data_IF_538865114063
#
_entry.id   IF_538865114063
#
_cell.length_a   1.000
_cell.length_b   1.000
_cell.length_c   1.000
_cell.angle_alpha   90.00
_cell.angle_beta   90.00
_cell.angle_gamma   90.00
#
_symmetry.space_group_name_H-M   'P 1'
#
loop_
_entity.id
_entity.type
_entity.pdbx_description
1 polymer ?
#
# COMPACT_ATOMS: atom_id res chain seq x y z
N UNK A 1 3.87 -24.42 6.90
CA UNK A 1 2.73 -23.28 6.10
C UNK A 1 2.67 -24.09 4.55
N UNK A 2 1.49 -24.31 4.57
CA UNK A 2 0.97 -24.84 3.38
C UNK A 2 1.25 -23.63 2.05
N UNK A 3 2.19 -23.60 1.19
CA UNK A 3 2.64 -22.75 0.09
C UNK A 3 1.46 -22.30 -0.62
N UNK A 4 0.55 -22.47 -0.58
CA UNK A 4 -1.04 -22.97 -1.97
C UNK A 4 -1.53 -21.74 -0.95
N UNK A 5 -2.07 -22.29 0.01
CA UNK A 5 -3.09 -21.35 1.10
C UNK A 5 -2.95 -20.56 1.99
N UNK A 6 -1.48 -20.68 2.06
CA UNK A 6 -0.48 -19.57 3.24
C UNK A 6 -1.41 -20.26 4.98
N UNK A 7 -1.68 -21.44 4.81
CA UNK A 7 -2.12 -22.00 6.22
C UNK A 7 -0.59 -22.53 7.31
N UNK A 8 -0.75 -21.95 8.66
CA UNK A 8 0.25 -22.13 9.08
C UNK A 8 -0.25 -23.15 10.18
N UNK A 9 0.79 -24.08 10.87
CA UNK A 9 0.11 -24.99 11.28
C UNK A 9 1.72 -24.88 12.18
N UNK A 10 1.56 -25.18 13.86
CA UNK A 10 2.34 -24.97 14.40
C UNK A 10 2.11 -26.11 15.30
N UNK A 11 3.46 -27.19 15.55
CA UNK A 11 3.03 -28.98 15.91
C UNK A 11 4.09 -28.78 16.75
N UNK A 12 3.48 -28.94 17.97
CA UNK A 12 4.74 -28.97 19.92
C UNK A 12 5.00 -30.29 19.26
N UNK A 13 6.89 -30.58 19.22
CA UNK A 13 7.62 -31.35 19.57
C UNK A 13 8.28 -31.19 20.72
N UNK A 14 8.78 -32.58 21.09
CA UNK A 14 9.20 -32.58 22.34
C UNK A 14 10.84 -32.30 22.17
N UNK A 15 11.50 -32.64 20.71
CA UNK A 15 12.90 -32.37 20.39
C UNK A 15 12.88 -31.98 19.21
N UNK A 16 14.01 -31.85 18.67
CA UNK A 16 14.24 -31.71 17.48
C UNK A 16 14.85 -32.77 16.30
N UNK A 17 15.05 -33.73 17.08
CA UNK A 17 15.25 -34.59 16.31
C UNK A 17 14.85 -35.22 14.80
N UNK A 18 15.36 -35.58 14.21
CA UNK A 18 15.14 -36.48 12.85
C UNK A 18 14.18 -36.99 12.89
N UNK A 19 13.88 -37.86 13.39
CA UNK A 19 13.18 -38.74 13.71
C UNK A 19 11.42 -38.22 14.18
N UNK A 20 11.87 -37.43 15.36
CA UNK A 20 10.49 -36.54 15.89
C UNK A 20 9.92 -35.98 15.03
N UNK A 21 10.70 -35.18 13.97
CA UNK A 21 10.24 -34.48 12.85
C UNK A 21 9.78 -34.79 11.99
N UNK A 22 10.20 -36.11 11.70
CA UNK A 22 9.69 -36.98 10.53
C UNK A 22 7.99 -37.74 11.54
N UNK A 23 8.16 -38.21 11.86
CA UNK A 23 7.24 -38.49 12.85
C UNK A 23 6.14 -37.76 12.48
N UNK A 24 6.46 -36.63 13.52
CA UNK A 24 4.56 -35.65 13.23
C UNK A 24 4.82 -34.71 11.93
N UNK A 25 5.13 -34.83 10.72
CA UNK A 25 5.52 -34.95 9.82
C UNK A 25 4.07 -35.37 9.10
N UNK A 26 4.38 -36.92 9.26
CA UNK A 26 3.27 -38.07 9.00
C UNK A 26 2.25 -37.68 9.68
N UNK A 27 2.32 -37.84 11.11
CA UNK A 27 0.75 -38.38 11.95
C UNK A 27 0.24 -36.49 11.60
N UNK A 28 0.68 -35.56 11.56
CA UNK A 28 0.05 -34.88 12.18
C UNK A 28 -0.29 -33.74 10.55
N UNK A 29 0.54 -33.86 9.82
CA UNK A 29 0.61 -32.86 8.10
C UNK A 29 -0.53 -33.95 7.29
N UNK A 30 0.87 -35.39 6.90
CA UNK A 30 0.21 -36.25 5.94
C UNK A 30 -1.21 -36.65 5.92
N UNK A 31 -1.39 -37.57 7.15
CA UNK A 31 -2.30 -38.04 7.63
C UNK A 31 -3.66 -37.27 7.71
N UNK A 32 -3.51 -35.99 7.71
CA UNK A 32 -4.63 -34.73 7.80
C UNK A 32 -4.97 -34.52 6.55
N UNK A 33 -3.94 -33.67 5.67
CA UNK A 33 -3.99 -33.33 4.47
C UNK A 33 -3.21 -33.62 3.30
N UNK A 34 -3.09 -35.03 3.50
CA UNK A 34 -2.09 -36.29 2.60
C UNK A 34 -0.90 -35.63 2.00
N UNK A 35 -0.40 -36.61 0.85
CA UNK A 35 1.22 -36.50 0.60
C UNK A 35 1.50 -34.95 0.03
N UNK A 36 2.30 -33.60 0.45
CA UNK A 36 2.47 -32.99 -0.52
C UNK A 36 3.45 -33.17 -1.67
N UNK A 37 3.36 -32.55 -2.84
CA UNK A 37 4.25 -32.44 -3.77
C UNK A 37 5.57 -32.09 -3.67
N UNK A 38 5.47 -31.15 -2.93
CA UNK A 38 6.49 -30.46 -2.46
C UNK A 38 7.19 -30.11 -1.02
N UNK A 39 8.06 -30.39 -0.17
CA UNK A 39 8.68 -30.15 0.76
C UNK A 39 9.59 -28.75 0.63
N UNK A 40 9.51 -27.88 1.20
CA UNK A 40 10.55 -27.12 1.39
C UNK A 40 10.79 -26.52 2.70
N UNK A 41 12.12 -26.79 2.96
CA UNK A 41 12.75 -26.95 4.63
C UNK A 41 13.73 -26.03 4.20
N UNK A 42 14.34 -25.21 5.54
CA UNK A 42 15.58 -24.45 5.74
C UNK A 42 16.14 -25.88 5.70
N UNK A 43 17.62 -25.32 6.13
CA UNK A 43 19.25 -26.07 6.09
C UNK A 43 19.23 -26.98 7.37
N UNK A 44 18.39 -27.03 8.12
CA UNK A 44 17.86 -27.69 9.14
C UNK A 44 18.77 -28.75 9.38
N UNK A 45 19.11 -29.37 10.37
CA UNK A 45 19.81 -30.58 10.13
C UNK A 45 19.01 -32.01 10.79
N UNK A 46 18.06 -31.55 11.02
CA UNK A 46 16.88 -32.74 10.94
C UNK A 46 16.01 -32.73 9.83
N UNK A 47 16.02 -31.78 9.19
CA UNK A 47 15.35 -32.03 7.53
C UNK A 47 16.76 -32.44 6.61
N UNK A 48 17.44 -32.31 7.11
CA UNK A 48 18.94 -32.60 5.83
C UNK A 48 19.55 -34.08 6.69
N UNK A 49 18.58 -35.04 7.36
CA UNK A 49 18.74 -36.22 7.98
C UNK A 49 18.36 -37.64 6.45
N UNK A 50 19.64 -38.60 6.71
CA UNK A 50 19.05 -39.73 6.01
C UNK A 50 17.86 -40.12 5.71
N UNK A 51 17.06 -39.89 6.98
CA UNK A 51 15.99 -40.69 7.37
C UNK A 51 14.97 -40.33 6.99
N UNK A 52 15.11 -38.47 6.72
CA UNK A 52 14.45 -37.50 6.00
C UNK A 52 13.98 -37.69 4.70
N UNK A 53 15.16 -37.34 4.01
CA UNK A 53 15.47 -38.05 2.83
C UNK A 53 15.24 -39.13 2.57
N UNK A 54 14.93 -40.27 2.83
CA UNK A 54 14.27 -41.53 2.33
C UNK A 54 13.02 -41.54 2.63
N UNK A 55 12.28 -40.99 3.94
CA UNK A 55 10.93 -40.72 3.83
C UNK A 55 10.45 -39.81 2.89
N UNK A 56 10.99 -39.02 2.32
CA UNK A 56 10.36 -37.76 1.05
C UNK A 56 10.39 -38.58 0.00
N UNK A 57 11.78 -39.99 -0.18
CA UNK A 57 11.41 -40.67 -1.45
C UNK A 57 10.92 -41.63 -1.34
N UNK A 58 10.56 -42.53 -0.36
CA UNK A 58 9.33 -43.30 -0.13
C UNK A 58 7.68 -42.57 -0.71
N UNK A 59 7.48 -41.35 0.05
CA UNK A 59 6.50 -40.38 -0.50
C UNK A 59 6.36 -40.00 -1.52
N UNK A 60 7.22 -40.24 -2.25
CA UNK A 60 7.35 -39.24 -3.96
C UNK A 60 7.26 -38.01 -3.59
N UNK A 61 7.70 -37.29 -2.39
CA UNK A 61 7.45 -35.67 -2.35
C UNK A 61 9.04 -35.56 -3.07
N UNK A 62 9.21 -34.14 -3.60
CA UNK A 62 10.52 -33.40 -3.80
C UNK A 62 10.63 -32.61 -2.74
N UNK A 63 11.65 -33.00 -2.00
CA UNK A 63 12.33 -32.12 -1.64
C UNK A 63 13.09 -31.13 -1.81
N UNK A 64 13.26 -30.10 -1.60
CA UNK A 64 13.84 -28.63 -1.72
C UNK A 64 14.06 -27.87 -0.35
N UNK A 65 15.28 -26.91 -0.33
CA UNK A 65 15.84 -26.36 0.73
C UNK A 65 16.03 -24.81 0.61
N UNK A 66 15.55 -23.99 1.36
CA UNK A 66 16.64 -22.92 1.67
C UNK A 66 18.27 -23.10 0.77
N UNK A 67 18.88 -22.02 0.42
CA UNK A 67 19.80 -22.10 -0.35
C UNK A 67 20.78 -20.80 0.49
N UNK A 68 21.94 -21.46 1.17
CA UNK A 68 23.02 -20.72 2.15
C UNK A 68 22.90 -19.32 2.20
N UNK A 69 22.72 -19.03 0.29
CA UNK A 69 23.56 -17.83 0.07
C UNK A 69 21.68 -16.85 -0.07
N UNK A 70 20.46 -17.79 -0.13
CA UNK A 70 19.19 -16.78 -0.31
C UNK A 70 18.32 -17.35 0.66
N UNK A 71 18.22 -16.40 1.91
CA UNK A 71 17.19 -17.07 2.72
C UNK A 71 15.97 -15.68 1.82
N UNK A 72 15.35 -15.60 0.71
CA UNK A 72 15.15 -14.19 0.36
C UNK A 72 13.45 -15.24 -0.12
N UNK A 73 13.51 -15.74 0.11
CA UNK A 73 11.52 -16.37 -0.43
C UNK A 73 10.55 -16.37 0.74
N UNK A 74 11.00 -15.98 1.97
CA UNK A 74 10.21 -15.44 2.86
C UNK A 74 9.58 -14.27 4.03
N UNK A 75 10.39 -13.19 2.86
CA UNK A 75 9.74 -12.15 3.56
C UNK A 75 10.21 -10.77 2.89
N UNK A 76 9.86 -10.73 1.41
CA UNK A 76 10.36 -10.13 0.70
C UNK A 76 10.35 -8.75 0.14
N UNK A 77 9.94 -7.87 0.93
CA UNK A 77 9.81 -6.01 1.48
C UNK A 77 11.13 -5.83 2.22
N UNK A 78 10.80 -6.13 3.43
CA UNK A 78 11.80 -5.68 4.66
C UNK A 78 12.92 -6.46 4.42
N UNK A 79 13.21 -7.81 4.34
CA UNK A 79 14.43 -8.50 4.61
C UNK A 79 15.09 -8.03 3.02
N UNK A 80 14.61 -7.50 2.19
CA UNK A 80 15.04 -7.20 0.47
C UNK A 80 15.55 -6.13 0.99
N UNK A 81 14.80 -5.13 0.93
CA UNK A 81 15.56 -3.72 1.05
C UNK A 81 16.33 -3.28 2.60
N UNK A 82 16.42 -3.82 3.36
CA UNK A 82 17.13 -3.46 4.86
C UNK A 82 16.84 -2.18 5.10
N UNK A 83 15.37 -1.61 4.76
CA UNK A 83 14.95 -0.65 5.49
C UNK A 83 15.69 0.24 7.00
N UNK A 84 16.02 1.54 6.66
CA UNK A 84 16.64 2.08 8.29
C UNK A 84 15.18 2.59 8.92
N UNK A 85 14.14 3.35 8.25
CA UNK A 85 13.13 3.77 8.41
C UNK A 85 11.72 3.13 7.53
N UNK A 86 11.10 2.69 8.46
CA UNK A 86 9.56 2.26 7.58
C UNK A 86 8.30 2.65 7.92
N UNK A 87 7.62 3.20 6.94
CA UNK A 87 6.47 4.04 6.91
C UNK A 87 5.51 3.56 6.35
N UNK A 88 4.41 2.72 7.32
CA UNK A 88 3.14 1.88 6.99
C UNK A 88 1.88 2.80 6.82
N UNK A 89 1.42 3.15 5.61
CA UNK A 89 0.02 4.17 6.06
C UNK A 89 -1.13 3.46 5.18
N UNK A 90 -2.44 3.39 6.37
CA UNK A 90 -3.40 2.74 6.08
C UNK A 90 -4.33 3.78 5.89
N UNK A 91 -5.62 3.18 4.93
CA UNK A 91 -7.06 4.05 4.87
C UNK A 91 -7.70 3.34 5.31
N UNK A 92 -9.18 4.12 5.94
CA UNK A 92 -10.23 2.82 6.18
C UNK A 92 -9.88 1.70 7.70
N UNK A 93 -8.93 2.23 8.59
CA UNK A 93 -8.88 1.47 9.74
C UNK A 93 -9.68 0.96 10.37
N UNK A 94 -10.13 -0.50 10.54
CA UNK A 94 -11.48 -0.65 10.55
C UNK A 94 -12.73 -1.13 9.71
N UNK A 95 -12.32 -1.13 9.05
CA UNK A 95 -13.20 -0.95 7.18
C UNK A 95 -14.59 -0.50 7.50
N UNK A 96 -15.25 -0.90 7.32
CA UNK A 96 -17.32 -0.67 7.19
C UNK A 96 -17.70 -1.12 8.76
N UNK A 97 -17.23 -2.28 9.25
CA UNK A 97 -17.72 -2.65 10.48
C UNK A 97 -17.22 -2.34 11.84
N UNK A 98 -17.23 -1.56 12.12
CA UNK A 98 -16.32 -1.12 13.50
C UNK A 98 -16.24 -1.56 14.83
N UNK A 99 -16.80 -3.01 15.38
CA UNK A 99 -16.36 -3.65 16.23
C UNK A 99 -15.62 -4.70 16.23
N UNK A 100 -15.77 -5.84 15.32
CA UNK A 100 -15.17 -7.14 14.96
C UNK A 100 -13.97 -6.80 14.33
N UNK A 101 -14.23 -5.66 12.88
CA UNK A 101 -13.16 -5.44 12.23
C UNK A 101 -11.56 -4.85 12.80
N UNK A 102 -12.09 -3.88 14.39
CA UNK A 102 -10.86 -3.28 15.21
C UNK A 102 -10.31 -4.36 15.70
N UNK A 103 -10.87 -5.86 16.51
CA UNK A 103 -9.98 -6.62 16.60
C UNK A 103 -8.90 -7.12 15.77
N UNK A 104 -9.20 -7.38 14.72
CA UNK A 104 -8.06 -7.90 13.43
C UNK A 104 -7.32 -6.61 13.24
N UNK A 105 -7.53 -5.20 13.53
CA UNK A 105 -6.54 -3.95 13.47
C UNK A 105 -5.55 -4.58 14.53
N UNK A 106 -6.23 -4.56 15.52
CA UNK A 106 -4.74 -4.66 16.82
C UNK A 106 -4.46 -6.38 16.94
N UNK A 107 -4.57 -7.25 16.24
CA UNK A 107 -3.95 -8.68 16.05
C UNK A 107 -3.18 -8.11 14.68
N UNK A 108 -3.73 -7.49 13.99
CA UNK A 108 -2.23 -7.40 12.69
C UNK A 108 -1.20 -6.32 13.21
N UNK A 109 -1.59 -5.36 14.42
CA UNK A 109 -0.75 -4.37 15.16
C UNK A 109 0.29 -5.18 15.87
N UNK A 110 -0.29 -6.33 16.52
CA UNK A 110 0.35 -7.08 17.46
C UNK A 110 1.65 -8.01 16.60
N UNK A 111 1.11 -9.02 15.61
CA UNK A 111 1.42 -9.49 14.29
C UNK A 111 3.35 -8.83 14.12
N UNK A 112 2.78 -7.58 13.60
CA UNK A 112 3.85 -6.68 13.13
C UNK A 112 4.56 -6.35 14.06
N UNK A 113 4.11 -5.92 15.22
CA UNK A 113 5.26 -5.36 15.98
C UNK A 113 5.96 -6.81 16.98
N UNK A 114 5.51 -7.91 16.86
CA UNK A 114 6.09 -9.43 17.14
C UNK A 114 7.33 -10.13 16.17
N UNK A 115 6.56 -9.07 14.71
CA UNK A 115 7.49 -10.21 13.82
C UNK A 115 8.92 -10.03 13.81
N UNK A 116 9.63 -11.38 13.46
CA UNK A 116 11.18 -11.97 13.55
C UNK A 116 11.58 -10.31 12.27
N UNK A 117 10.87 -10.74 11.38
CA UNK A 117 11.34 -9.14 10.24
C UNK A 117 11.46 -7.68 11.09
N UNK A 118 11.05 -7.30 12.04
CA UNK A 118 11.11 -6.19 12.88
C UNK A 118 11.79 -6.07 14.34
N UNK A 119 12.24 -7.07 14.73
CA UNK A 119 12.93 -7.35 16.26
C UNK A 119 14.16 -6.28 16.10
N UNK A 120 14.90 -5.22 14.91
CA UNK A 120 16.02 -4.61 15.15
C UNK A 120 15.18 -3.10 15.02
N UNK A 121 13.97 -2.93 15.50
CA UNK A 121 13.22 -1.88 15.29
C UNK A 121 12.55 -1.27 16.58
N UNK A 122 13.78 -1.01 17.48
CA UNK A 122 13.58 0.05 18.48
C UNK A 122 12.47 1.15 18.70
N UNK A 123 12.50 2.00 18.01
CA UNK A 123 12.00 3.15 17.85
C UNK A 123 10.33 3.08 16.68
N UNK A 124 9.68 3.16 17.96
CA UNK A 124 8.21 2.81 17.77
C UNK A 124 7.33 3.69 17.26
N UNK A 125 6.59 4.02 16.58
CA UNK A 125 5.27 5.35 16.78
C UNK A 125 4.32 5.45 16.16
N UNK A 126 2.69 4.71 16.43
CA UNK A 126 1.78 4.27 15.59
C UNK A 126 0.61 5.34 15.93
N UNK A 127 -0.34 5.92 14.95
CA UNK A 127 -1.39 6.59 15.08
C UNK A 127 -2.38 6.00 14.48
N UNK A 128 -3.60 4.98 15.49
CA UNK A 128 -4.31 4.66 14.60
C UNK A 128 -5.64 5.51 14.65
N UNK A 129 -6.53 6.52 13.88
CA UNK A 129 -7.72 7.19 14.03
C UNK A 129 -8.56 5.51 13.91
N UNK A 130 -9.62 5.47 15.26
CA UNK A 130 -10.85 4.20 15.42
C UNK A 130 -11.84 4.93 16.16
N UNK A 131 -11.74 6.16 16.62
CA UNK A 131 -12.72 6.71 17.11
C UNK A 131 -14.01 7.23 15.87
N UNK A 132 -14.63 6.16 15.28
CA UNK A 132 -15.78 6.10 15.03
C UNK A 132 -16.83 6.40 15.49
N UNK A 133 -16.99 7.04 16.75
CA UNK A 133 -18.03 7.46 17.94
C UNK A 133 -18.06 9.19 17.35
N UNK A 134 -17.13 9.74 16.79
CA UNK A 134 -16.56 11.20 16.20
C UNK A 134 -16.84 11.46 15.16
N UNK A 135 -17.87 10.80 14.30
CA UNK A 135 -18.31 11.15 12.85
C UNK A 135 -17.45 12.79 12.29
N UNK A 136 -17.43 13.88 13.05
CA UNK A 136 -17.18 15.22 12.62
C UNK A 136 -15.49 15.25 12.27
N UNK A 137 -14.69 14.33 13.23
CA UNK A 137 -13.17 14.43 12.70
C UNK A 137 -12.69 13.06 12.63
N UNK A 138 -13.55 11.65 12.48
CA UNK A 138 -12.97 10.71 12.34
C UNK A 138 -12.18 10.01 10.36
N UNK A 139 -11.16 9.90 10.55
CA UNK A 139 -10.78 10.10 8.93
C UNK A 139 -10.72 8.22 8.80
N UNK A 140 -10.39 7.33 9.94
CA UNK A 140 -10.37 5.87 9.65
C UNK A 140 -8.37 6.15 8.97
N UNK A 141 -8.04 6.99 9.41
CA UNK A 141 -6.32 6.68 8.72
C UNK A 141 -5.18 6.25 10.08
N UNK A 142 -4.47 5.26 9.39
CA UNK A 142 -3.54 4.43 10.33
C UNK A 142 -2.06 5.12 9.57
N UNK A 143 -1.56 5.50 10.41
CA UNK A 143 0.06 5.62 10.54
C UNK A 143 0.81 4.66 11.45
N UNK A 144 1.90 4.14 10.78
CA UNK A 144 2.76 2.95 11.67
C UNK A 144 4.14 3.54 11.39
N UNK A 145 5.17 3.53 12.01
CA UNK A 145 6.29 4.19 11.30
C UNK A 145 7.14 3.18 12.47
N UNK A 146 8.46 2.75 11.96
CA UNK A 146 9.19 2.00 12.40
C UNK A 146 10.83 2.33 12.13
N UNK A 147 11.50 2.58 12.84
CA UNK A 147 12.70 2.70 12.94
C UNK A 147 13.81 2.12 13.89
N UNK A 148 14.55 1.40 12.85
CA UNK A 148 15.65 0.71 12.81
C UNK A 148 16.49 1.05 14.20
N UNK A 149 17.24 0.51 15.25
CA UNK A 149 18.24 0.82 16.08
C UNK A 149 19.00 1.25 15.89
N UNK A 150 20.11 1.39 14.76
CA UNK A 150 21.05 1.79 14.04
C UNK A 150 20.65 3.27 13.65
N UNK A 151 19.50 3.92 13.35
CA UNK A 151 19.49 5.43 13.35
C UNK A 151 19.55 6.06 14.50
N UNK A 152 20.37 7.08 14.60
CA UNK A 152 21.03 7.75 15.62
C UNK A 152 20.14 9.22 15.43
N UNK A 153 19.98 10.09 16.43
CA UNK A 153 19.23 11.71 16.25
C UNK A 153 17.71 11.72 15.49
N UNK A 154 16.68 10.64 15.80
CA UNK A 154 15.74 10.60 15.34
C UNK A 154 14.49 11.21 16.40
N UNK A 155 14.29 12.64 15.92
CA UNK A 155 13.10 13.22 16.20
C UNK A 155 12.05 13.38 15.40
N UNK A 156 11.29 13.96 16.73
CA UNK A 156 9.45 13.87 15.89
C UNK A 156 8.97 14.91 16.44
N UNK A 157 8.00 16.11 15.32
CA UNK A 157 8.01 17.27 15.99
C UNK A 157 6.57 17.19 16.33
N UNK A 158 6.51 18.12 17.61
CA UNK A 158 4.86 18.27 18.40
C UNK A 158 4.08 19.77 17.56
N UNK A 159 3.25 19.81 16.81
CA UNK A 159 2.99 20.60 16.36
C UNK A 159 2.05 21.74 17.47
N UNK A 160 2.12 21.20 18.96
CA UNK A 160 0.98 21.67 19.38
C UNK A 160 2.11 22.48 20.33
N UNK A 161 3.04 22.25 20.85
CA UNK A 161 4.60 22.50 21.54
C UNK A 161 5.45 23.29 20.27
N UNK A 162 5.09 23.35 18.97
CA UNK A 162 6.11 23.55 18.35
C UNK A 162 7.59 23.12 17.93
N UNK A 163 7.95 22.09 18.65
CA UNK A 163 9.43 21.96 18.66
C UNK A 163 9.28 19.93 18.40
N UNK A 164 11.16 19.89 17.99
CA UNK A 164 11.49 18.25 17.92
C UNK A 164 11.34 18.10 19.42
N UNK A 165 10.79 16.24 19.68
CA UNK A 165 11.19 15.66 20.57
C UNK A 165 11.77 14.67 20.14
N UNK A 166 12.58 14.03 20.96
CA UNK A 166 13.15 12.30 20.60
C UNK A 166 12.13 11.44 20.77
N UNK A 167 12.09 10.41 19.30
CA UNK A 167 11.22 9.83 19.12
C UNK A 167 11.58 8.65 20.20
N UNK A 168 12.22 7.91 20.75
CA UNK A 168 12.55 7.19 21.62
C UNK A 168 11.70 6.01 21.95
N UNK A 169 11.76 4.39 22.09
CA UNK A 169 10.91 3.87 22.81
C UNK A 169 9.84 3.69 21.87
N UNK A 170 9.01 3.14 22.50
CA UNK A 170 7.12 2.55 21.73
C UNK A 170 6.43 3.39 22.03
N UNK A 171 5.67 4.34 21.11
CA UNK A 171 4.20 5.02 21.40
C UNK A 171 3.48 4.47 20.96
N UNK A 172 2.32 3.59 20.67
CA UNK A 172 0.98 3.34 20.33
C UNK A 172 -0.39 4.19 21.09
N UNK A 173 -0.73 4.56 19.51
CA UNK A 173 -1.93 5.91 19.75
C UNK A 173 -2.95 5.03 18.77
N UNK A 174 -4.08 4.68 19.72
CA UNK A 174 -5.36 3.82 19.27
C UNK A 174 -6.54 4.78 19.49
N UNK A 175 -7.52 4.41 19.11
CA UNK A 175 -9.13 5.32 19.66
C UNK A 175 -9.12 6.52 19.37
N UNK A 176 -9.49 6.97 20.32
CA UNK A 176 -9.48 8.91 19.87
C UNK A 176 -8.40 9.56 19.79
N UNK A 177 -7.76 9.96 19.01
CA UNK A 177 -5.85 10.50 18.52
C UNK A 177 -6.09 11.93 18.50
N UNK A 178 -7.34 13.11 18.80
CA UNK A 178 -7.46 13.78 18.31
C UNK A 178 -5.94 14.80 19.32
N UNK A 179 -5.95 14.22 20.49
CA UNK A 179 -4.60 15.12 21.65
C UNK A 179 -3.32 14.68 21.34
N UNK A 180 -3.01 13.96 20.66
CA UNK A 180 -1.91 13.39 20.26
C UNK A 180 -1.25 14.41 19.08
N UNK A 181 0.23 15.36 20.23
CA UNK A 181 0.22 16.25 19.68
C UNK A 181 1.79 15.92 18.00
N UNK A 182 2.30 14.54 18.38
CA UNK A 182 3.58 14.84 17.04
C UNK A 182 2.79 14.06 15.77
N UNK A 183 1.48 14.60 15.38
CA UNK A 183 0.60 14.28 14.30
C UNK A 183 -0.41 15.61 13.93
N UNK A 184 -0.55 16.00 12.70
CA UNK A 184 -1.72 16.79 12.70
C UNK A 184 -2.34 15.95 12.05
N UNK A 185 -3.99 16.00 11.99
CA UNK A 185 -5.18 15.63 11.56
C UNK A 185 -5.85 16.02 11.34
N UNK A 186 -6.60 16.14 9.94
CA UNK A 186 -7.57 16.80 9.77
C UNK A 186 -8.59 16.12 8.40
N UNK A 187 -9.63 16.21 8.81
CA UNK A 187 -11.08 15.93 8.30
C UNK A 187 -10.89 17.04 7.28
N UNK A 188 -11.17 16.75 6.06
CA UNK A 188 -11.64 17.07 5.17
C UNK A 188 -13.24 17.89 5.16
N UNK A 189 -13.44 18.98 4.50
CA UNK A 189 -14.93 20.05 5.65
C UNK A 189 -15.59 19.61 3.96
N UNK A 190 -17.07 19.47 5.33
CA UNK A 190 -18.46 19.25 3.88
C UNK A 190 -17.99 19.73 2.52
N UNK A 191 -17.90 21.13 2.81
CA UNK A 191 -18.04 22.03 1.65
C UNK A 191 -17.09 21.67 0.18
N UNK A 192 -16.25 20.77 0.42
CA UNK A 192 -14.98 20.56 -0.18
C UNK A 192 -15.62 18.45 -1.11
N UNK A 193 -16.86 18.42 -0.58
CA UNK A 193 -17.36 17.33 -1.42
C UNK A 193 -19.39 17.39 -0.74
N UNK A 194 -19.77 18.26 -1.37
CA UNK A 194 -21.07 18.35 -0.88
C UNK A 194 -22.21 17.73 -1.56
N UNK A 195 -21.98 16.29 -1.92
CA UNK A 195 -22.23 15.01 -2.47
C UNK A 195 -22.63 13.72 -1.49
N UNK A 196 -21.89 13.60 -0.52
CA UNK A 196 -21.77 12.76 0.73
C UNK A 196 -22.23 13.85 1.90
N UNK A 197 -22.73 12.70 2.89
CA UNK A 197 -23.10 13.75 4.08
C UNK A 197 -22.64 13.28 5.04
N UNK A 198 -21.89 11.95 4.85
CA UNK A 198 -20.35 11.32 5.21
C UNK A 198 -19.12 10.68 5.14
N UNK A 199 -18.16 11.63 4.92
CA UNK A 199 -16.95 11.17 5.01
C UNK A 199 -16.08 11.16 5.58
N UNK A 200 -14.84 9.79 5.27
CA UNK A 200 -13.84 9.39 6.42
C UNK A 200 -12.58 10.09 5.56
N UNK A 201 -12.94 11.26 4.48
CA UNK A 201 -11.76 11.36 3.90
C UNK A 201 -11.08 12.41 4.51
N UNK A 202 -9.64 12.75 3.98
CA UNK A 202 -8.61 13.71 5.13
C UNK A 202 -7.32 13.36 4.92
N UNK A 203 -6.34 13.49 5.65
CA UNK A 203 -4.80 13.88 5.85
C UNK A 203 -4.48 13.72 7.50
N UNK A 204 -3.59 12.83 7.77
CA UNK A 204 -2.69 12.71 8.96
C UNK A 204 -1.14 12.71 8.33
N UNK A 205 -0.46 13.58 8.78
CA UNK A 205 0.74 14.18 8.78
C UNK A 205 1.93 14.27 10.32
N UNK A 206 3.03 13.71 10.18
CA UNK A 206 4.20 13.75 10.61
C UNK A 206 5.27 14.29 10.84
N UNK A 207 5.71 14.98 10.78
CA UNK A 207 7.04 16.05 10.75
C UNK A 207 8.30 15.17 11.65
N UNK A 208 9.18 14.50 10.99
CA UNK A 208 10.27 13.83 11.37
C UNK A 208 11.81 14.26 10.88
N UNK A 209 12.45 14.57 12.42
CA UNK A 209 14.11 14.87 11.60
C UNK A 209 15.27 13.19 12.22
N UNK A 210 15.63 13.38 11.35
CA UNK A 210 17.20 12.57 10.83
C UNK A 210 18.05 13.01 10.68
N UNK A 211 19.45 13.20 11.58
CA UNK A 211 20.11 13.64 11.97
C UNK A 211 19.82 15.76 11.13
N UNK A 212 20.67 16.00 10.24
CA UNK A 212 20.06 17.36 9.88
C UNK A 212 19.07 17.43 9.35
N UNK A 213 18.54 16.31 8.85
CA UNK A 213 17.18 16.36 7.18
C UNK A 213 15.99 16.30 7.89
N UNK A 214 15.13 17.13 7.84
CA UNK A 214 13.78 17.60 8.38
C UNK A 214 12.70 17.14 7.36
N UNK A 215 11.75 16.26 7.37
CA UNK A 215 10.58 16.02 6.34
C UNK A 215 9.40 16.02 6.82
N UNK A 216 8.57 15.96 6.11
CA UNK A 216 7.12 15.83 6.40
C UNK A 216 6.60 14.15 5.46
N UNK A 217 5.96 13.58 6.32
CA UNK A 217 5.21 12.19 6.08
C UNK A 217 3.51 12.53 6.22
N UNK A 218 2.89 12.51 4.91
CA UNK A 218 1.89 13.08 4.97
C UNK A 218 1.03 12.19 4.27
N UNK A 219 0.04 11.27 5.09
CA UNK A 219 -1.16 9.72 4.40
C UNK A 219 -2.06 11.00 4.20
N UNK A 220 -3.00 10.54 2.32
CA UNK A 220 -4.02 11.27 2.20
C UNK A 220 -4.79 10.29 1.68
N UNK A 221 -6.10 10.33 1.93
CA UNK A 221 -7.42 9.73 1.53
C UNK A 221 -8.28 10.47 0.75
N UNK A 222 -8.03 10.77 -0.35
CA UNK A 222 -9.13 11.40 -1.24
C UNK A 222 -10.76 11.24 -1.44
N UNK A 223 -11.49 12.21 -2.45
CA UNK A 223 -13.36 11.06 -2.57
C UNK A 223 -12.60 10.58 -3.51
N UNK A 224 -13.84 9.31 -3.32
CA UNK A 224 -13.58 8.62 -4.44
C UNK A 224 -15.62 8.48 -5.23
N UNK A 225 -15.27 8.16 -6.53
CA UNK A 225 -16.07 8.08 -7.18
C UNK A 225 -17.72 7.75 -7.44
N UNK A 226 -18.81 8.48 -7.27
CA UNK A 226 -19.64 7.19 -7.10
C UNK A 226 -20.39 6.28 -7.76
N UNK A 227 -20.56 6.68 -8.90
CA UNK A 227 -20.31 5.63 -10.20
C UNK A 227 -19.93 6.11 -11.39
N UNK A 228 -20.16 5.07 -12.25
CA UNK A 228 -18.76 5.31 -13.91
C UNK A 228 -19.48 5.48 -14.89
N UNK A 229 -20.75 6.13 -14.73
CA UNK A 229 -21.52 7.24 -15.92
C UNK A 229 -21.22 8.94 -15.12
N UNK A 230 -21.02 9.43 -14.08
CA UNK A 230 -20.66 10.66 -13.80
C UNK A 230 -19.31 10.41 -14.37
N UNK A 231 -18.46 9.79 -13.94
CA UNK A 231 -16.97 9.37 -14.74
C UNK A 231 -16.83 9.67 -15.95
N UNK A 232 -17.78 8.93 -16.85
CA UNK A 232 -17.66 8.92 -18.12
C UNK A 232 -18.22 10.00 -19.27
N UNK A 233 -18.97 10.93 -18.28
CA UNK A 233 -19.44 12.42 -18.87
C UNK A 233 -18.64 13.25 -19.93
N UNK A 234 -17.71 13.71 -18.95
CA UNK A 234 -16.52 14.85 -19.21
C UNK A 234 -15.08 14.22 -18.45
N UNK A 235 -14.65 14.44 -19.43
CA UNK A 235 -12.61 14.55 -18.77
C UNK A 235 -12.17 16.22 -18.72
N UNK A 236 -11.98 16.91 -17.12
CA UNK A 236 -11.74 15.97 -15.95
C UNK A 236 -13.49 16.03 -15.89
N UNK A 237 -13.67 14.73 -14.66
CA UNK A 237 -14.69 14.15 -14.38
C UNK A 237 -14.92 15.37 -13.21
N UNK A 238 -16.41 15.59 -12.75
CA UNK A 238 -16.75 15.92 -11.19
C UNK A 238 -15.63 15.66 -10.01
N UNK A 239 -15.45 14.16 -10.27
CA UNK A 239 -15.10 13.53 -8.83
C UNK A 239 -13.74 13.79 -9.34
N UNK A 240 -13.14 14.09 -10.49
CA UNK A 240 -11.96 14.69 -10.17
C UNK A 240 -11.41 15.71 -9.97
N UNK A 241 -12.06 17.00 -10.39
CA UNK A 241 -12.41 18.43 -10.13
C UNK A 241 -12.23 18.42 -8.41
N UNK A 242 -12.93 17.52 -7.69
CA UNK A 242 -13.53 17.58 -6.40
C UNK A 242 -12.16 17.01 -5.87
N UNK A 243 -11.35 16.02 -6.14
CA UNK A 243 -10.08 15.23 -5.72
C UNK A 243 -9.16 16.35 -5.88
N UNK A 244 -9.21 17.45 -7.03
CA UNK A 244 -8.22 18.43 -7.30
C UNK A 244 -8.02 19.13 -6.49
N UNK A 245 -9.68 19.66 -5.64
CA UNK A 245 -9.71 20.55 -4.94
C UNK A 245 -9.21 20.51 -3.56
N UNK A 246 -9.26 19.07 -2.74
CA UNK A 246 -8.79 19.12 -2.34
C UNK A 246 -7.61 18.94 -1.81
N UNK A 247 -7.11 18.34 -2.95
CA UNK A 247 -5.20 18.15 -3.06
C UNK A 247 -4.65 19.58 -2.62
N UNK A 248 -5.75 20.26 -3.46
CA UNK A 248 -5.40 22.18 -3.71
C UNK A 248 -5.28 22.34 -2.17
N UNK A 249 -5.91 22.71 -1.47
CA UNK A 249 -6.36 22.66 -0.19
C UNK A 249 -5.69 21.94 0.83
N UNK A 250 -5.46 20.91 1.07
CA UNK A 250 -3.77 20.42 1.65
C UNK A 250 -2.79 20.62 1.08
N UNK A 251 -2.27 20.95 0.56
CA UNK A 251 -0.65 21.87 -0.10
C UNK A 251 -0.83 23.00 0.34
N UNK A 252 -1.76 24.21 0.10
CA UNK A 252 -2.08 25.08 0.28
C UNK A 252 -1.82 25.56 1.96
N UNK A 253 -2.62 24.42 3.19
CA UNK A 253 -2.39 24.44 4.26
C UNK A 253 -1.01 23.88 4.36
N UNK A 254 0.10 23.62 3.99
CA UNK A 254 1.44 22.75 4.80
C UNK A 254 2.31 24.40 4.15
N UNK A 255 1.33 24.62 3.17
CA UNK A 255 2.29 26.45 2.83
C UNK A 255 2.04 27.59 4.16
N UNK A 256 0.73 27.37 5.42
CA UNK A 256 0.63 28.11 5.72
C UNK A 256 1.92 27.99 7.26
N UNK A 257 2.58 27.36 7.10
CA UNK A 257 3.55 27.05 8.44
C UNK A 257 4.44 27.59 8.32
N UNK A 258 5.21 28.55 9.81
CA UNK A 258 6.41 29.08 9.69
C UNK A 258 8.05 28.47 9.60
N UNK A 259 7.94 27.24 9.41
CA UNK A 259 8.78 26.29 8.77
C UNK A 259 8.49 24.79 7.62
N UNK A 260 8.99 25.80 6.65
CA UNK A 260 8.53 24.71 4.91
C UNK A 260 9.75 23.69 4.87
N UNK A 261 9.23 22.49 5.12
CA UNK A 261 10.44 21.08 5.36
C UNK A 261 9.70 20.69 3.70
N UNK A 262 10.84 19.27 3.22
CA UNK A 262 10.30 18.68 2.59
C UNK A 262 9.32 17.97 2.31
N UNK A 263 8.45 17.42 1.74
CA UNK A 263 6.86 16.89 1.64
C UNK A 263 7.42 15.55 1.18
N UNK A 264 7.07 14.54 1.62
CA UNK A 264 6.14 13.40 0.96
C UNK A 264 4.84 12.76 1.33
N UNK A 265 3.96 12.62 0.21
CA UNK A 265 2.76 12.77 0.62
C UNK A 265 2.25 11.25 -0.11
N UNK A 266 1.50 10.21 0.30
CA UNK A 266 1.07 9.22 0.20
C UNK A 266 -0.26 8.84 0.37
N UNK A 267 -0.75 7.89 -0.15
CA UNK A 267 -2.22 6.71 0.35
C UNK A 267 -3.01 6.87 -1.13
N UNK A 268 -4.14 6.87 -0.59
CA UNK A 268 -5.44 6.58 -1.80
C UNK A 268 -5.57 8.34 -2.16
N UNK A 269 -5.62 8.36 -3.25
CA UNK A 269 -5.22 9.61 -4.16
C UNK A 269 -6.74 9.43 -4.81
N UNK A 270 -7.25 8.33 -4.96
CA UNK A 270 -8.69 8.04 -5.67
C UNK A 270 -8.65 8.45 -7.17
N UNK A 271 -7.35 8.74 -7.48
CA UNK A 271 -7.15 9.18 -8.62
C UNK A 271 -7.41 7.82 -9.78
N UNK A 272 -8.46 8.38 -11.10
CA UNK A 272 -9.35 7.75 -11.64
C UNK A 272 -8.53 7.77 -13.47
N UNK A 273 -8.14 6.58 -14.13
CA UNK A 273 -8.12 7.11 -15.49
C UNK A 273 -8.84 8.16 -16.24
N UNK A 274 -8.55 8.67 -17.02
CA UNK A 274 -9.74 9.34 -17.82
C UNK A 274 -10.81 8.20 -18.33
N UNK A 275 -12.32 8.22 -17.68
CA UNK A 275 -12.84 6.78 -18.47
C UNK A 275 -13.38 7.15 -19.25
N UNK A 276 -13.85 8.72 -19.49
CA UNK A 276 -14.61 8.76 -21.06
C UNK A 276 -13.69 8.68 -22.27
N UNK A 277 -12.12 9.12 -21.84
CA UNK A 277 -11.16 8.58 -22.99
C UNK A 277 -11.16 6.87 -23.44
N UNK A 278 -10.87 6.59 -21.85
CA UNK A 278 -10.40 4.96 -21.95
C UNK A 278 -11.42 4.02 -22.87
N UNK A 279 -13.27 4.37 -22.55
CA UNK A 279 -14.39 3.77 -23.06
C UNK A 279 -14.31 4.18 -24.20
N UNK A 280 -13.99 5.43 -24.75
CA UNK A 280 -13.73 5.66 -26.31
C UNK A 280 -12.62 4.78 -27.04
N UNK A 281 -11.85 4.87 -26.75
CA UNK A 281 -10.48 4.02 -26.83
C UNK A 281 -10.73 2.41 -27.26
N UNK A 282 -11.26 2.23 -26.45
CA UNK A 282 -11.27 0.33 -26.00
C UNK A 282 -13.14 -0.21 -26.90
N UNK A 283 -13.61 1.26 -27.12
CA UNK A 283 -15.11 1.01 -28.01
C UNK A 283 -15.13 1.31 -29.16
N UNK A 284 -14.19 1.36 -29.77
CA UNK A 284 -13.56 2.48 -30.85
C UNK A 284 -14.55 1.71 -32.70
N UNK A 285 -14.65 0.91 -32.42
CA UNK A 285 -15.18 -0.85 -33.83
C UNK A 285 -16.68 -1.08 -32.39
N UNK A 286 -16.84 -0.48 -31.87
CA UNK A 286 -18.34 -1.14 -31.12
C UNK A 286 -19.38 0.28 -30.96
N UNK A 287 -20.84 -0.55 -31.29
CA UNK A 287 -21.66 0.26 -31.18
C UNK A 287 -22.65 0.45 -29.48
N UNK A 288 -23.21 1.57 -29.03
CA UNK A 288 -23.10 1.73 -27.79
C UNK A 288 -25.22 1.09 -27.65
N UNK A 289 -25.24 0.28 -27.25
CA UNK A 289 -26.86 -0.30 -26.53
C UNK A 289 -27.16 0.36 -25.51
N UNK A 290 -28.30 0.92 -25.49
CA UNK A 290 -29.11 2.03 -24.00
C UNK A 290 -29.57 0.76 -23.62
N UNK A 291 -29.84 0.21 -22.33
CA UNK A 291 -30.36 -0.07 -21.38
C UNK A 291 -31.30 1.19 -20.20
N UNK A 292 -32.23 0.72 -20.58
CA UNK A 292 -33.23 2.07 -19.60
C UNK A 292 -34.00 1.69 -18.59
N UNK A 293 -34.63 2.25 -17.81
CA UNK A 293 -35.17 1.85 -16.63
C UNK A 293 -36.65 1.86 -16.86
N UNK A 294 -37.79 1.76 -16.79
CA UNK A 294 -38.69 2.43 -16.64
C UNK A 294 -39.36 3.52 -16.54
N UNK A 295 -37.93 4.32 -15.86
CA UNK A 295 -38.29 5.88 -15.66
C UNK A 295 -37.56 6.57 -16.66
N UNK A 296 -37.41 5.74 -17.84
CA UNK A 296 -36.45 5.98 -18.75
C UNK A 296 -35.11 6.77 -18.48
N UNK A 297 -34.60 6.33 -17.13
CA UNK A 297 -32.81 6.49 -16.59
C UNK A 297 -32.02 5.61 -17.46
N UNK A 298 -31.11 5.52 -18.02
CA UNK A 298 -30.08 4.66 -18.49
C UNK A 298 -29.26 3.70 -17.00
N UNK A 299 -29.54 2.70 -17.06
CA UNK A 299 -29.30 2.20 -16.40
C UNK A 299 -27.66 1.23 -17.00
N UNK A 300 -27.25 1.05 -17.96
CA UNK A 300 -27.15 0.11 -18.62
C UNK A 300 -26.36 0.75 -19.99
N UNK A 301 -24.93 0.34 -20.19
CA UNK A 301 -24.86 1.24 -21.86
C UNK A 301 -23.47 -0.24 -22.19
N UNK A 302 -23.94 -1.31 -23.11
CA UNK A 302 -23.46 -1.95 -23.46
C UNK A 302 -22.87 -2.24 -25.26
N UNK A 303 -21.76 -1.94 -25.17
CA UNK A 303 -20.79 -2.23 -26.39
C UNK A 303 -20.63 -2.79 -26.79
N UNK A 304 -21.73 -3.25 -28.19
CA UNK A 304 -21.33 -4.43 -28.91
C UNK A 304 -20.05 -4.35 -30.72
N UNK A 305 -19.62 -4.87 -30.65
CA UNK A 305 -18.63 -5.09 -31.68
C UNK A 305 -19.64 -4.51 -33.09
N UNK A 306 -19.30 -3.62 -33.99
CA UNK A 306 -19.70 -3.39 -35.26
C UNK A 306 -19.86 -4.88 -36.38
N UNK A 307 -18.56 -5.98 -36.41
CA UNK A 307 -18.69 -7.11 -36.97
C UNK A 307 -19.32 -8.25 -36.70
N UNK A 308 -19.27 -8.31 -35.48
CA UNK A 308 -20.58 -9.55 -34.68
C UNK A 308 -21.15 -8.77 -33.15
N UNK A 309 -22.39 -8.97 -33.86
CA UNK A 309 -23.33 -8.28 -32.37
C UNK A 309 -23.56 -9.17 -31.34
N UNK A 310 -23.01 -10.22 -31.39
CA UNK A 310 -23.21 -11.34 -30.25
C UNK A 310 -22.07 -10.68 -29.48
N UNK A 311 -20.92 -10.39 -30.25
CA UNK A 311 -19.76 -10.13 -29.66
C UNK A 311 -19.78 -8.82 -28.23
N UNK A 312 -19.85 -8.83 -27.29
CA UNK A 312 -19.99 -7.71 -26.54
C UNK A 312 -18.69 -7.33 -25.79
N UNK A 313 -18.15 -5.81 -26.38
CA UNK A 313 -16.71 -5.51 -25.72
C UNK A 313 -16.79 -4.98 -24.46
N UNK A 314 -17.49 -4.02 -24.27
CA UNK A 314 -17.54 -3.59 -22.86
C UNK A 314 -19.45 -3.56 -22.70
N UNK A 315 -19.54 -3.73 -21.06
CA UNK A 315 -21.19 -3.39 -20.35
C UNK A 315 -19.84 -2.37 -19.04
N UNK A 316 -21.00 -1.67 -19.10
CA UNK A 316 -20.97 -0.42 -18.45
C UNK A 316 -22.25 -0.06 -17.78
N UNK A 317 -22.02 0.12 -16.25
CA UNK A 317 -23.20 0.26 -15.00
C UNK A 317 -22.74 1.55 -14.44
N UNK A 318 -23.71 1.80 -13.32
CA UNK A 318 -23.18 2.81 -12.12
C UNK A 318 -22.37 2.28 -11.74
N UNK A 319 -22.19 0.76 -11.08
CA UNK A 319 -20.66 -0.07 -10.45
C UNK A 319 -20.76 -0.91 -11.46
N UNK A 320 -20.45 -1.06 -12.30
CA UNK A 320 -19.73 -2.03 -13.60
C UNK A 320 -19.07 -1.43 -14.64
N UNK A 321 -18.05 -2.21 -15.04
CA UNK A 321 -17.30 -1.64 -16.10
C UNK A 321 -16.62 -3.54 -16.13
N UNK A 322 -17.30 -4.02 -17.37
CA UNK A 322 -16.90 -5.08 -17.82
C UNK A 322 -16.27 -5.52 -19.37
N UNK A 323 -15.32 -5.45 -18.84
CA UNK A 323 -14.09 -5.47 -20.55
C UNK A 323 -14.04 -6.91 -21.34
N UNK A 324 -14.61 -7.08 -22.17
CA UNK A 324 -13.81 -8.45 -23.01
C UNK A 324 -12.19 -7.90 -23.07
N UNK A 325 -11.63 -9.49 -22.44
CA UNK A 325 -10.54 -9.23 -22.33
C UNK A 325 -9.52 -8.10 -21.44
N UNK A 326 -10.26 -7.86 -20.18
CA UNK A 326 -10.04 -7.03 -18.99
C UNK A 326 -8.61 -7.06 -18.52
N UNK A 327 -8.36 -8.23 -18.16
CA UNK A 327 -6.88 -8.80 -16.84
C UNK A 327 -6.01 -8.10 -18.01
N UNK A 328 -5.98 -8.85 -19.08
CA UNK A 328 -5.37 -8.59 -20.61
C UNK A 328 -4.94 -6.79 -21.20
N UNK A 329 -5.99 -6.66 -20.97
CA UNK A 329 -5.97 -4.87 -21.21
C UNK A 329 -5.27 -4.15 -20.09
N UNK A 330 -5.96 -4.35 -18.65
CA UNK A 330 -5.38 -3.39 -17.53
C UNK A 330 -4.09 -4.25 -16.93
N UNK A 331 -3.91 -5.46 -16.79
CA UNK A 331 -2.29 -6.11 -16.14
C UNK A 331 -1.26 -5.87 -17.07
N UNK A 332 -0.93 -5.53 -18.35
CA UNK A 332 0.18 -5.72 -19.63
C UNK A 332 0.89 -4.81 -18.97
N UNK A 333 0.98 -4.20 -17.80
CA UNK A 333 2.08 -2.77 -17.88
C UNK A 333 2.12 -1.96 -19.01
N UNK A 334 1.14 -1.79 -20.08
CA UNK A 334 1.00 -1.42 -20.88
C UNK A 334 1.44 0.26 -21.60
N UNK A 335 2.17 0.82 -21.92
CA UNK A 335 2.16 2.43 -21.47
C UNK A 335 1.10 3.18 -21.80
N UNK A 336 0.59 2.66 -23.47
CA UNK A 336 -0.83 3.63 -23.58
C UNK A 336 -1.43 3.81 -22.44
N UNK A 337 -1.63 3.18 -20.92
CA UNK A 337 -2.61 3.19 -19.75
C UNK A 337 -2.30 5.13 -19.66
N UNK A 338 -1.10 5.02 -19.69
CA UNK A 338 -0.69 6.08 -18.69
C UNK A 338 -0.83 7.14 -19.18
N UNK A 339 -1.08 7.61 -20.88
CA UNK A 339 -1.71 8.55 -21.52
C UNK A 339 -3.23 9.28 -21.06
N UNK A 340 -3.79 8.23 -20.53
CA UNK A 340 -5.04 8.40 -19.84
C UNK A 340 -4.93 8.73 -18.39
N UNK A 341 -3.96 8.47 -17.62
CA UNK A 341 -3.88 8.81 -15.83
C UNK A 341 -2.98 10.09 -16.23
N UNK A 342 -4.17 11.29 -16.20
CA UNK A 342 -4.03 12.89 -16.11
C UNK A 342 -4.45 13.77 -15.32
N UNK A 343 -4.94 13.22 -14.03
CA UNK A 343 -5.36 13.59 -13.03
C UNK A 343 -4.07 13.99 -12.59
N UNK A 344 -2.82 13.41 -11.92
CA UNK A 344 -1.09 14.17 -11.35
C UNK A 344 -0.95 15.60 -11.89
N UNK A 345 -1.11 15.48 -13.15
CA UNK A 345 -0.28 16.39 -14.26
C UNK A 345 -0.28 17.61 -13.58
N UNK A 346 -1.99 18.32 -13.48
CA UNK A 346 -2.24 19.71 -13.06
C UNK A 346 -0.89 20.25 -11.54
N UNK A 347 -0.39 18.95 -10.96
CA UNK A 347 0.46 19.07 -9.65
C UNK A 347 1.89 18.93 -9.99
N UNK A 348 2.37 18.59 -11.62
CA UNK A 348 3.47 18.53 -12.02
C UNK A 348 4.61 19.99 -11.38
N UNK A 349 4.10 20.64 -11.35
CA UNK A 349 4.75 21.94 -11.18
C UNK A 349 5.37 21.73 -9.47
N UNK A 350 4.26 21.59 -8.63
CA UNK A 350 4.89 21.69 -7.13
C UNK A 350 5.02 20.34 -7.01
N UNK A 351 4.62 18.77 -7.51
CA UNK A 351 4.96 17.32 -6.53
C UNK A 351 5.70 16.54 -7.63
N UNK A 352 6.17 15.71 -7.67
CA UNK A 352 6.59 15.24 -8.58
C UNK A 352 6.80 13.52 -8.30
N UNK A 353 6.60 13.00 -8.79
CA UNK A 353 5.89 11.25 -8.66
C UNK A 353 7.03 10.66 -9.84
N UNK A 354 7.98 9.57 -9.08
CA UNK A 354 8.69 8.09 -10.27
C UNK A 354 7.75 7.27 -11.03
N UNK A 355 8.14 7.06 -12.13
CA UNK A 355 7.73 6.42 -13.32
C UNK A 355 7.17 5.31 -12.54
N UNK A 356 5.54 5.07 -12.72
CA UNK A 356 5.09 3.74 -12.75
C UNK A 356 5.61 2.85 -13.69
N UNK A 357 5.69 1.87 -13.41
CA UNK A 357 5.98 0.56 -14.16
C UNK A 357 5.08 -0.81 -13.88
N UNK A 358 4.13 -0.47 -12.97
CA UNK A 358 2.99 -1.44 -12.05
C UNK A 358 1.79 -1.28 -12.64
N UNK A 359 0.87 -2.48 -12.48
CA UNK A 359 -0.30 -2.07 -12.98
C UNK A 359 -1.50 -0.90 -12.86
N UNK A 360 -2.14 -0.78 -12.75
CA UNK A 360 -3.32 -0.13 -12.01
C UNK A 360 -3.52 -0.85 -10.59
N UNK A 361 -3.44 0.02 -9.42
CA UNK A 361 -3.50 -0.40 -7.84
C UNK A 361 -4.92 -1.17 -7.44
N UNK A 362 -5.59 -0.76 -8.57
CA UNK A 362 -7.36 -1.09 -8.04
C UNK A 362 -8.44 -1.09 -9.10
N UNK A 363 -9.27 -2.05 -9.21
CA UNK A 363 -10.12 -2.31 -8.29
C UNK A 363 -9.49 -3.92 -7.87
N UNK A 364 -8.66 -4.88 -7.41
CA UNK A 364 -8.64 -6.46 -7.46
C UNK A 364 -9.68 -6.72 -7.08
N UNK A 365 -9.84 -8.30 -6.84
CA UNK A 365 -11.11 -9.35 -5.96
C UNK A 365 -10.02 -9.48 -5.35
N UNK A 366 -11.19 -9.50 -4.40
CA UNK A 366 -10.77 -9.55 -2.18
C UNK A 366 -11.03 -11.07 -2.70
N UNK A 367 -10.13 -11.74 -3.27
CA UNK A 367 -10.02 -13.41 -3.68
C UNK A 367 -8.49 -13.50 -3.09
N UNK A 368 -8.50 -14.97 -3.01
CA UNK A 368 -6.99 -15.18 -2.53
C UNK A 368 -5.78 -15.17 -3.71
N UNK A 369 -6.47 -15.27 -4.60
CA UNK A 369 -5.94 -14.91 -6.34
C UNK A 369 -4.59 -14.02 -5.86
N UNK A 370 -5.64 -12.51 -5.60
CA UNK A 370 -4.91 -11.03 -5.82
C UNK A 370 -4.46 -11.37 -7.32
N UNK A 371 -4.74 -11.50 -8.65
CA UNK A 371 -4.23 -11.59 -9.56
C UNK A 371 -5.13 -10.99 -11.05
N UNK A 372 -6.80 -10.88 -10.31
CA UNK A 372 -7.63 -9.99 -11.28
C UNK A 372 -8.37 -9.39 -10.61
N UNK A 373 -9.06 -8.33 -11.60
CA UNK A 373 -9.41 -7.34 -11.34
C UNK A 373 -11.19 -7.77 -10.96
N UNK A 374 -11.95 -6.69 -10.13
CA UNK A 374 -12.92 -6.39 -9.98
C UNK A 374 -14.11 -5.81 -10.98
N UNK A 375 -14.93 -5.87 -11.65
CA UNK A 375 -15.63 -5.88 -13.02
C UNK A 375 -16.89 -4.36 -12.56
N UNK A 376 -16.19 -3.43 -11.47
CA UNK A 376 -17.06 -2.73 -10.95
C UNK A 376 -16.97 -0.82 -11.51
N UNK A 377 -15.13 -1.39 -11.32
CA UNK A 377 -15.02 0.20 -11.93
C UNK A 377 -13.85 0.10 -12.93
N UNK A 378 -13.33 0.88 -13.39
CA UNK A 378 -12.41 1.36 -14.62
C UNK A 378 -11.09 1.03 -13.90
N UNK A 379 -10.08 0.01 -13.99
CA UNK A 379 -8.75 -0.18 -13.34
C UNK A 379 -7.94 1.22 -13.51
N UNK A 380 -7.48 1.80 -12.58
CA UNK A 380 -6.95 3.22 -12.35
C UNK A 380 -5.59 2.40 -10.68
N UNK A 381 -4.58 3.71 -11.30
CA UNK A 381 -3.69 3.99 -10.03
C UNK A 381 -4.55 4.77 -9.40
N UNK A 382 -5.31 4.36 -8.20
CA UNK A 382 -5.31 5.55 -6.97
C UNK A 382 -4.52 5.41 -5.75
N UNK A 383 -3.39 4.69 -5.35
CA UNK A 383 -2.71 4.64 -4.36
C UNK A 383 -1.26 5.25 -4.79
N UNK A 384 -0.74 6.70 -4.55
CA UNK A 384 0.38 7.17 -5.49
C UNK A 384 1.46 7.45 -4.11
N UNK A 385 3.07 7.51 -4.50
CA UNK A 385 3.57 8.54 -3.97
C UNK A 385 4.45 9.56 -3.92
N UNK A 386 3.85 10.74 -4.13
CA UNK A 386 4.48 12.23 -4.71
C UNK A 386 4.90 12.55 -3.35
N UNK A 387 6.46 13.33 -4.13
CA UNK A 387 7.50 14.51 -3.87
C UNK A 387 7.38 15.38 -3.87
N UNK A 388 7.28 16.75 -2.84
CA UNK A 388 8.00 18.03 -3.02
C UNK A 388 8.66 18.11 -4.09
N UNK A 389 9.52 18.73 -4.41
CA UNK A 389 11.23 19.17 -5.14
C UNK A 389 12.08 19.45 -4.30
N UNK A 390 11.82 19.57 -2.99
CA UNK A 390 12.98 19.61 -1.87
C UNK A 390 13.24 18.17 -1.18
N UNK A 391 11.90 17.46 -1.25
CA UNK A 391 12.32 15.89 -1.14
C UNK A 391 12.99 14.99 -2.05
N UNK A 392 12.71 15.54 -3.42
CA UNK A 392 13.31 14.90 -4.37
C UNK A 392 14.84 15.11 -4.38
N UNK A 393 15.00 16.21 -3.43
CA UNK A 393 16.68 16.76 -3.52
C UNK A 393 17.20 15.85 -2.52
N UNK A 394 16.61 15.26 -1.30
CA UNK A 394 16.90 14.57 -0.41
C UNK A 394 17.13 13.14 -0.97
N UNK A 395 16.55 12.55 -1.94
CA UNK A 395 16.60 11.30 -2.44
C UNK A 395 18.10 11.11 -3.24
N UNK A 396 19.08 9.57 -2.70
CA UNK A 396 19.80 9.46 -3.08
C UNK A 396 19.61 8.92 -4.55
N UNK A 397 20.07 9.45 -5.91
CA UNK A 397 20.16 8.85 -6.90
C UNK A 397 20.98 8.15 -7.26
N UNK A 398 22.29 8.18 -6.80
CA UNK A 398 23.30 7.54 -6.99
C UNK A 398 23.26 5.97 -6.58
N UNK A 399 23.80 5.20 -8.00
CA UNK A 399 23.26 3.31 -7.42
C UNK A 399 23.60 2.62 -6.21
N UNK A 400 23.15 1.72 -5.67
CA UNK A 400 24.09 1.35 -4.77
C UNK A 400 24.79 0.55 -4.93
N UNK A 401 26.19 0.56 -4.80
CA UNK A 401 27.12 -0.42 -5.12
C UNK A 401 26.81 -1.72 -5.31
N UNK A 402 25.66 -2.54 -4.54
CA UNK A 402 25.07 -3.70 -4.80
C UNK A 402 24.82 -4.22 -6.48
N UNK A 403 24.39 -2.91 -7.41
CA UNK A 403 23.86 -2.61 -8.79
C UNK A 403 22.29 -2.59 -8.21
N UNK A 404 21.24 -2.52 -6.93
CA UNK A 404 19.96 -2.20 -6.91
C UNK A 404 20.20 -0.97 -7.49
N UNK A 405 18.73 -0.43 -7.83
CA UNK A 405 18.35 0.74 -8.66
C UNK A 405 18.15 1.59 -7.08
N UNK A 406 18.59 2.96 -7.42
CA UNK A 406 18.45 3.91 -6.62
C UNK A 406 17.09 4.26 -5.60
N UNK A 407 15.66 3.78 -6.35
CA UNK A 407 15.03 3.94 -5.82
C UNK A 407 14.14 2.91 -6.84
N UNK A 408 13.08 2.03 -5.93
CA UNK A 408 12.29 1.07 -6.47
C UNK A 408 10.78 1.33 -5.74
N UNK A 409 10.00 1.63 -7.24
CA UNK A 409 8.55 2.21 -6.66
C UNK A 409 7.60 1.14 -7.62
N UNK A 410 7.06 0.25 -6.64
CA UNK A 410 6.27 -0.93 -7.42
C UNK A 410 5.27 -1.38 -6.52
N UNK A 411 4.31 -2.01 -6.88
CA UNK A 411 3.47 -2.64 -5.83
C UNK A 411 3.57 -3.70 -4.85
N UNK A 412 2.97 -3.62 -4.03
CA UNK A 412 3.21 -5.28 -2.74
C UNK A 412 2.12 -6.17 -2.90
N UNK A 413 2.54 -7.58 -2.89
CA UNK A 413 1.90 -8.95 -3.62
C UNK A 413 1.17 -9.01 -4.84
N UNK A 414 1.97 -8.68 -5.85
CA UNK A 414 1.55 -8.49 -6.73
C UNK A 414 0.36 -9.95 -7.35
N UNK A 415 1.02 -11.23 -6.39
CA UNK A 415 0.52 -12.31 -6.68
C UNK A 415 -0.55 -13.21 -5.37
N UNK A 416 -0.76 -11.74 -4.32
CA UNK A 416 -1.36 -12.44 -3.14
C UNK A 416 -2.26 -11.94 -3.46
N UNK A 417 -3.83 -12.06 -2.56
CA UNK A 417 -4.99 -11.62 -2.56
C UNK A 417 -4.82 -10.49 -1.33
N UNK A 418 -4.93 -9.17 -1.28
CA UNK A 418 -4.42 -8.38 0.38
C UNK A 418 -5.69 -7.52 -0.01
N UNK A 419 -6.52 -7.25 -0.65
CA UNK A 419 -7.72 -6.48 -0.58
C UNK A 419 -8.43 -5.99 -1.78
N UNK A 420 -9.01 -5.07 -2.70
CA UNK A 420 -9.54 -4.53 -3.73
C UNK A 420 -8.49 -3.29 -3.98
N UNK A 421 -7.68 -2.73 -3.33
CA UNK A 421 -6.23 -2.08 -3.35
C UNK A 421 -5.40 -2.74 -3.43
N UNK A 422 -3.70 -2.73 -3.95
CA UNK A 422 -2.91 -3.54 -4.02
C UNK A 422 -1.97 -2.33 -3.40
N UNK A 423 -1.07 -2.67 -1.97
CA UNK A 423 -0.25 -1.81 -1.36
C UNK A 423 0.67 -1.29 -2.37
N UNK A 424 1.13 0.06 -2.43
CA UNK A 424 1.90 0.70 -3.51
C UNK A 424 3.12 1.43 -1.94
N UNK A 425 4.75 0.92 -2.67
CA UNK A 425 5.54 0.97 -2.05
C UNK A 425 6.42 2.32 -2.75
N UNK A 426 7.43 2.69 -2.11
CA UNK A 426 8.68 3.77 -2.91
C UNK A 426 9.90 3.81 -1.84
N UNK A 427 10.70 2.49 -2.13
CA UNK A 427 12.17 2.49 -1.34
C UNK A 427 13.00 3.42 -2.08
N UNK A 428 13.60 4.13 -1.22
CA UNK A 428 14.83 4.80 -1.68
C UNK A 428 15.89 5.41 -0.62
N UNK A 429 16.95 5.81 -1.07
CA UNK A 429 18.34 5.96 0.28
C UNK A 429 17.87 7.66 0.27
N UNK A 430 17.78 8.00 1.13
CA UNK A 430 18.06 9.58 1.66
C UNK A 430 19.13 10.33 2.18
N UNK A 431 19.47 11.37 1.88
CA UNK A 431 20.63 12.02 2.28
C UNK A 431 20.52 12.67 3.48
N UNK A 432 20.79 12.08 4.81
CA UNK A 432 20.82 12.47 6.08
C UNK A 432 22.13 12.94 6.68
N UNK A 433 22.65 13.51 6.46
CA UNK A 433 24.21 14.44 6.52
C UNK A 433 23.81 14.42 8.54
N UNK A 434 25.04 13.87 9.29
CA UNK A 434 25.44 13.97 10.52
C UNK A 434 24.86 15.27 11.10
N UNK A 435 24.40 15.79 12.14
CA UNK A 435 24.22 17.07 12.83
C UNK A 435 25.85 17.44 13.25
N UNK A 436 26.37 18.65 13.04
CA UNK A 436 27.59 18.73 13.09
C UNK A 436 27.54 19.34 14.30
N UNK A 437 28.29 18.30 15.56
CA UNK A 437 28.18 18.58 16.92
C UNK A 437 29.49 19.63 16.84
N UNK A 438 29.04 20.52 17.51
CA UNK A 438 29.72 21.75 17.91
C UNK A 438 30.47 21.42 18.90
N UNK A 439 31.64 20.65 18.39
CA UNK A 439 32.97 20.79 19.17
C UNK A 439 34.13 21.56 18.86
N UNK A 440 34.11 22.24 19.47
CA UNK A 440 35.08 23.53 19.62
C UNK A 440 36.24 22.44 19.83
N UNK A 441 37.67 22.60 18.86
CA UNK A 441 38.89 22.52 19.03
C UNK A 441 39.21 23.10 18.07
N UNK A 442 39.62 24.51 18.23
CA UNK A 442 40.82 25.42 17.42
C UNK A 442 41.82 24.95 18.03
N UNK A 443 42.17 24.05 16.85
CA UNK A 443 44.23 24.40 16.84
C UNK A 443 44.52 24.71 15.72
N UNK A 444 45.03 26.19 16.22
CA UNK A 444 46.19 26.45 15.44
C UNK A 444 47.41 25.78 15.42
N UNK A 445 48.34 25.67 14.34
CA UNK A 445 49.37 27.32 14.57
C UNK A 445 48.32 28.52 13.70
#
# INVERSE_FOLDING_TARGET
>A
MDYFTKWPEAIPIPDQEASTVAEELVRSWISCYGVPMILHSDQGTNFNSALFTELCKLLGILKTQTNALHPESDGMVVKRSDPKFLALHCQEVGGKNSKDAMKLVEEFVRALMTSEELHHFGQIRLFLDEDYTNPAKYTALGNLYFVHNSLKDVQIWDFNENKFKSAAGKEVHNGNIENVGTKEKVKFPLILFPESKLSRKGFMRTRWRIGCAAFDLVNIHLFHDACNFTAMEKYPSRYSEIRQTALVYTLQRFNLGSEKVPLFIFGDFNFRLDTKGIVQKLTKKAVPVYMKSAKNEIEKIVYKDKSNEDKVVLTLGKKQFDLDEHEATFLGKEKWLQEFDKEPKIFEKDLFEFEISFPPSYPFKEDTSGTSYMRTRCPSWCDRIFLSRSALSLVNMTPLDNGKPPVVYQLVGEGMGVGDHKPVTLSCSLRCFPSKNNSNQLHGP
#
